data_IF_205429307922
#
_entry.id   IF_205429307922
#
_cell.length_a   1.000
_cell.length_b   1.000
_cell.length_c   1.000
_cell.angle_alpha   90.00
_cell.angle_beta   90.00
_cell.angle_gamma   90.00
#
_symmetry.space_group_name_H-M   'P 1'
#
loop_
_entity.id
_entity.type
_entity.pdbx_description
1 polymer ?
#
# COMPACT_ATOMS: atom_id res chain seq x y z
N UNK A 1 22.25 40.45 -12.63
CA UNK A 1 21.59 39.38 -12.08
C UNK A 1 21.12 38.23 -13.45
N UNK A 2 21.12 38.54 -14.90
CA UNK A 2 20.78 37.96 -15.47
C UNK A 2 21.61 36.51 -16.51
N UNK A 3 23.40 37.09 -16.17
CA UNK A 3 24.00 35.84 -16.12
C UNK A 3 24.00 34.41 -15.07
N UNK A 4 23.70 35.04 -13.60
CA UNK A 4 23.31 34.20 -12.53
C UNK A 4 22.66 32.91 -12.88
N UNK A 5 21.94 33.44 -13.68
CA UNK A 5 20.50 32.87 -13.99
C UNK A 5 20.45 32.05 -15.40
N UNK A 6 21.12 32.22 -15.94
CA UNK A 6 21.68 31.45 -17.32
C UNK A 6 22.47 30.33 -16.85
N UNK A 7 23.36 30.30 -16.24
CA UNK A 7 24.05 29.42 -15.55
C UNK A 7 23.29 28.55 -14.66
N UNK A 8 22.43 29.03 -13.98
CA UNK A 8 21.47 27.99 -13.21
C UNK A 8 20.85 27.11 -14.02
N UNK A 9 19.96 28.09 -15.22
CA UNK A 9 19.62 26.68 -16.18
C UNK A 9 20.42 25.81 -16.66
N UNK A 10 21.63 26.26 -17.37
CA UNK A 10 22.28 25.47 -18.12
C UNK A 10 22.60 24.51 -17.01
N UNK A 11 23.28 24.49 -15.58
CA UNK A 11 23.40 23.30 -14.29
C UNK A 11 21.99 22.54 -14.54
N UNK A 12 20.78 23.12 -13.98
CA UNK A 12 19.59 22.17 -14.24
C UNK A 12 19.32 21.49 -15.03
N UNK A 13 19.44 21.69 -16.11
CA UNK A 13 19.42 21.67 -17.50
C UNK A 13 20.50 20.30 -17.81
N UNK A 14 21.67 20.56 -17.39
CA UNK A 14 22.65 19.41 -17.33
C UNK A 14 22.49 18.42 -16.61
N UNK A 15 21.92 18.31 -14.99
CA UNK A 15 21.60 17.63 -13.88
C UNK A 15 20.37 17.23 -14.33
N UNK A 16 19.40 17.00 -14.76
CA UNK A 16 18.06 16.97 -15.64
C UNK A 16 18.54 15.93 -16.71
N UNK A 17 19.54 15.70 -17.87
CA UNK A 17 20.14 14.86 -18.30
C UNK A 17 20.84 13.98 -18.20
N UNK A 18 21.69 14.07 -17.43
CA UNK A 18 22.78 12.62 -16.45
C UNK A 18 21.78 11.72 -16.48
N UNK A 19 20.51 11.63 -15.52
CA UNK A 19 20.01 10.77 -16.04
C UNK A 19 19.71 9.74 -16.83
N UNK A 20 19.27 10.26 -18.16
CA UNK A 20 19.36 10.00 -19.35
C UNK A 20 20.30 9.13 -19.86
N UNK A 21 21.19 9.83 -19.80
CA UNK A 21 22.64 9.12 -20.27
C UNK A 21 23.65 7.97 -19.63
N UNK A 22 22.49 7.58 -18.19
CA UNK A 22 23.13 6.05 -18.15
C UNK A 22 22.24 4.81 -18.33
N UNK A 23 23.06 4.50 -19.32
CA UNK A 23 22.06 2.99 -20.12
C UNK A 23 21.49 2.48 -18.51
N UNK A 24 20.19 2.44 -18.74
CA UNK A 24 19.57 1.74 -17.34
C UNK A 24 19.38 0.07 -17.73
N UNK A 25 20.38 -0.97 -17.17
CA UNK A 25 20.19 -1.88 -17.83
C UNK A 25 18.68 -2.40 -17.65
N UNK A 26 17.93 -2.85 -18.71
CA UNK A 26 16.23 -3.26 -18.54
C UNK A 26 16.45 -4.20 -17.03
N UNK A 27 15.51 -3.66 -16.11
CA UNK A 27 14.98 -4.73 -15.33
C UNK A 27 14.59 -6.33 -15.56
N UNK A 28 15.89 -7.08 -15.43
CA UNK A 28 16.07 -8.25 -15.60
C UNK A 28 15.49 -9.03 -14.38
N UNK A 29 14.49 -9.68 -14.31
CA UNK A 29 13.88 -10.26 -13.13
C UNK A 29 14.97 -11.36 -13.13
N UNK A 30 15.57 -11.44 -12.17
CA UNK A 30 16.64 -12.60 -11.58
C UNK A 30 16.05 -13.99 -11.65
N UNK A 31 16.68 -14.98 -12.28
CA UNK A 31 16.17 -16.39 -12.23
C UNK A 31 15.29 -16.61 -10.49
N UNK A 32 14.27 -16.90 -10.86
CA UNK A 32 13.62 -17.30 -9.28
C UNK A 32 12.81 -16.07 -9.18
N UNK A 33 12.83 -15.07 -10.05
CA UNK A 33 11.73 -14.18 -8.99
C UNK A 33 10.48 -14.43 -9.21
N UNK A 34 9.69 -15.24 -9.90
CA UNK A 34 8.54 -15.32 -10.08
C UNK A 34 7.73 -15.99 -8.87
N UNK A 35 8.77 -16.35 -8.27
CA UNK A 35 8.12 -17.38 -7.25
C UNK A 35 7.90 -16.45 -5.99
N UNK A 36 8.63 -15.57 -5.97
CA UNK A 36 9.19 -14.63 -4.64
C UNK A 36 7.40 -13.86 -5.25
N UNK A 37 7.29 -12.59 -6.61
CA UNK A 37 6.48 -12.20 -6.70
C UNK A 37 5.02 -12.99 -6.48
N UNK A 38 5.17 -14.20 -6.71
CA UNK A 38 3.58 -15.70 -6.46
C UNK A 38 3.49 -15.10 -5.06
N UNK A 39 4.84 -15.53 -4.24
CA UNK A 39 4.29 -15.35 -2.53
C UNK A 39 3.83 -14.40 -2.20
N UNK A 40 4.27 -13.10 -2.70
CA UNK A 40 4.18 -11.99 -2.30
C UNK A 40 2.41 -11.70 -2.67
N UNK A 41 1.77 -12.14 -3.88
CA UNK A 41 0.71 -11.92 -4.73
C UNK A 41 -0.11 -12.69 -3.94
N UNK A 42 -0.32 -13.75 -3.00
CA UNK A 42 -0.63 -14.43 -2.61
C UNK A 42 -0.95 -13.59 -1.07
N UNK A 43 0.16 -13.16 -0.31
CA UNK A 43 0.12 -12.76 0.79
C UNK A 43 -0.78 -11.53 0.92
N UNK A 44 -0.29 -10.43 -0.70
CA UNK A 44 -1.57 -9.23 -0.36
C UNK A 44 -3.18 -9.53 -0.92
N UNK A 45 -3.41 -10.81 -1.48
CA UNK A 45 -4.92 -11.27 -1.41
C UNK A 45 -5.46 -12.05 -0.32
N UNK A 46 -4.55 -12.95 0.55
CA UNK A 46 -5.20 -12.62 1.78
C UNK A 46 -5.20 -11.71 2.67
N UNK A 47 -4.69 -10.89 3.04
CA UNK A 47 -4.45 -9.94 3.75
C UNK A 47 -5.73 -9.08 3.46
N UNK A 48 -6.41 -8.66 2.36
CA UNK A 48 -7.56 -7.84 1.44
C UNK A 48 -8.17 -9.12 2.30
N UNK A 49 -8.65 -10.59 1.83
CA UNK A 49 -9.82 -11.31 2.52
C UNK A 49 -9.86 -11.27 3.75
N UNK A 50 -8.69 -11.29 4.43
CA UNK A 50 -8.53 -11.34 6.40
C UNK A 50 -9.26 -10.19 6.65
N UNK A 51 -9.07 -8.87 6.01
CA UNK A 51 -9.52 -7.53 6.58
C UNK A 51 -10.82 -7.58 6.10
N UNK A 52 -11.65 -8.28 5.13
CA UNK A 52 -13.19 -7.93 4.27
C UNK A 52 -13.82 -9.06 5.62
N UNK A 53 -13.58 -10.17 6.03
CA UNK A 53 -13.58 -10.98 6.66
C UNK A 53 -13.88 -11.18 7.99
N UNK A 54 -12.89 -9.95 8.43
CA UNK A 54 -12.72 -9.25 10.35
C UNK A 54 -13.75 -8.31 10.23
N UNK A 55 -14.13 -7.63 8.71
CA UNK A 55 -15.32 -6.85 9.07
C UNK A 55 -16.32 -7.37 9.01
N UNK A 56 -16.68 -8.31 8.48
CA UNK A 56 -18.01 -8.90 8.74
C UNK A 56 -18.05 -9.78 9.43
N UNK A 57 -17.54 -10.59 10.01
CA UNK A 57 -17.00 -11.02 11.53
C UNK A 57 -17.40 -9.91 12.62
N UNK A 58 -17.01 -8.92 12.38
CA UNK A 58 -17.45 -7.50 13.53
C UNK A 58 -19.12 -7.96 13.59
N UNK A 59 -19.79 -7.08 11.95
CA UNK A 59 -20.54 -7.13 12.23
C UNK A 59 -22.09 -8.24 12.90
N UNK A 60 -21.34 -9.41 12.55
CA UNK A 60 -22.11 -10.74 12.87
C UNK A 60 -21.94 -10.99 14.60
N UNK A 61 -20.80 -10.34 15.08
CA UNK A 61 -20.53 -10.84 16.50
C UNK A 61 -21.46 -8.95 17.25
N UNK A 62 -21.48 -8.23 16.46
CA UNK A 62 -22.03 -7.07 17.04
C UNK A 62 -23.44 -7.20 17.02
N UNK A 63 -23.90 -7.71 15.55
CA UNK A 63 -25.14 -8.12 15.53
C UNK A 63 -25.83 -9.00 16.76
N UNK A 64 -25.51 -10.57 17.16
CA UNK A 64 -25.29 -11.05 17.85
C UNK A 64 -25.33 -10.95 19.29
N UNK A 65 -24.25 -9.74 19.48
CA UNK A 65 -24.51 -9.21 20.91
C UNK A 65 -25.68 -8.19 20.87
N UNK A 66 -26.20 -7.47 20.40
CA UNK A 66 -27.76 -7.21 20.75
C UNK A 66 -29.04 -8.09 21.04
N UNK A 67 -29.10 -9.50 20.05
CA UNK A 67 -29.77 -10.21 19.90
C UNK A 67 -29.92 -10.99 21.13
N UNK A 68 -28.29 -11.45 21.48
CA UNK A 68 -28.50 -12.51 22.96
C UNK A 68 -27.90 -11.24 24.06
N UNK A 69 -28.82 -10.25 24.14
CA UNK A 69 -28.14 -9.37 25.49
C UNK A 69 -27.24 -9.21 26.02
N UNK A 70 -25.95 -9.49 25.26
CA UNK A 70 -24.62 -9.78 25.41
C UNK A 70 -24.04 -8.34 25.20
N UNK A 71 -24.01 -7.64 26.20
CA UNK A 71 -23.51 -6.31 26.04
C UNK A 71 -21.84 -6.41 25.85
N UNK A 72 -20.88 -6.90 26.61
CA UNK A 72 -20.28 -7.27 26.11
C UNK A 72 -19.72 -8.11 24.32
N UNK A 73 -20.17 -8.96 24.15
CA UNK A 73 -20.21 -9.21 22.67
C UNK A 73 -20.49 -7.98 21.60
N UNK A 74 -21.52 -7.25 21.98
CA UNK A 74 -21.75 -6.06 20.96
C UNK A 74 -20.26 -5.44 20.70
N UNK A 75 -20.12 -4.84 22.05
CA UNK A 75 -18.42 -4.11 22.11
C UNK A 75 -17.50 -4.70 21.80
N UNK A 76 -17.33 -5.73 21.66
CA UNK A 76 -16.40 -6.19 20.80
C UNK A 76 -16.42 -6.61 19.22
N UNK A 77 -17.73 -6.53 18.98
CA UNK A 77 -17.86 -6.38 17.41
C UNK A 77 -18.11 -4.97 17.03
N UNK A 78 -18.32 -4.02 17.66
CA UNK A 78 -17.88 -2.72 17.40
C UNK A 78 -16.58 -2.52 17.46
N UNK A 79 -15.28 -3.13 18.37
CA UNK A 79 -14.12 -3.12 18.44
C UNK A 79 -14.17 -3.67 16.97
N UNK A 80 -14.30 -4.95 16.38
CA UNK A 80 -13.47 -5.40 15.06
C UNK A 80 -13.52 -4.33 14.25
N UNK A 81 -14.86 -4.06 13.92
CA UNK A 81 -15.14 -2.79 13.23
C UNK A 81 -14.55 -2.49 12.83
N UNK A 82 -14.16 -1.37 13.51
CA UNK A 82 -13.27 -0.75 13.40
C UNK A 82 -11.88 -0.69 13.47
N UNK A 83 -11.34 -1.86 13.82
CA UNK A 83 -10.10 -2.65 13.84
C UNK A 83 -10.19 -2.38 12.14
N UNK A 84 -11.04 -3.01 11.81
CA UNK A 84 -10.80 -3.48 10.46
C UNK A 84 -10.86 -2.50 9.42
N UNK A 85 -12.11 -1.46 9.34
CA UNK A 85 -11.56 -0.28 9.04
C UNK A 85 -10.36 0.57 8.92
N UNK A 86 -9.80 0.82 9.76
CA UNK A 86 -8.44 1.04 10.64
C UNK A 86 -7.18 0.34 9.37
N UNK A 87 -7.40 -0.99 9.39
CA UNK A 87 -6.33 -1.99 8.71
C UNK A 87 -7.05 -1.89 6.91
N UNK A 88 -8.33 -1.62 6.35
CA UNK A 88 -8.29 -1.28 5.23
C UNK A 88 -8.00 -0.10 4.51
N UNK A 89 -7.81 0.93 5.46
CA UNK A 89 -7.14 1.99 5.39
C UNK A 89 -5.48 2.15 5.05
N UNK A 90 -5.18 1.01 6.04
CA UNK A 90 -3.38 0.95 6.08
C UNK A 90 -2.85 0.05 5.06
N UNK A 91 -4.23 -0.70 4.42
CA UNK A 91 -3.59 -1.67 3.63
C UNK A 91 -3.65 -0.83 2.09
N UNK A 92 -4.60 0.82 1.75
CA UNK A 92 -4.73 1.43 0.83
C UNK A 92 -3.43 1.98 1.00
N UNK A 93 -3.30 3.01 2.07
CA UNK A 93 -2.32 3.74 1.96
C UNK A 93 -0.90 3.01 1.31
N UNK A 94 -0.86 1.66 1.97
CA UNK A 94 0.44 1.05 2.03
C UNK A 94 0.46 0.81 0.63
N UNK A 95 -0.15 0.11 -0.10
CA UNK A 95 0.03 -0.08 -1.84
C UNK A 95 0.23 1.39 -2.32
N UNK A 96 -0.52 2.58 -2.28
CA UNK A 96 -0.40 3.49 -2.88
C UNK A 96 1.14 3.60 -2.57
N UNK A 97 1.52 3.89 -1.29
CA UNK A 97 3.13 4.34 -1.16
C UNK A 97 4.25 3.52 -1.37
N UNK A 98 4.08 2.61 -1.28
CA UNK A 98 5.13 1.30 -2.11
C UNK A 98 4.85 1.73 -3.46
N UNK A 99 3.93 2.12 -4.13
CA UNK A 99 3.76 1.77 -5.72
C UNK A 99 4.12 3.30 -6.14
N UNK A 100 4.31 4.27 -5.33
CA UNK A 100 4.92 5.97 -5.68
C UNK A 100 6.61 5.49 -5.59
N UNK A 101 7.12 4.75 -4.06
CA UNK A 101 8.60 4.46 -4.08
C UNK A 101 9.09 3.37 -5.18
N UNK A 102 8.27 2.59 -5.75
CA UNK A 102 9.00 1.55 -6.64
C UNK A 102 8.81 2.60 -7.98
N UNK A 103 8.43 3.42 -8.24
CA UNK A 103 8.81 4.24 -9.49
C UNK A 103 7.59 3.90 -10.47
N UNK A 104 6.52 3.27 -10.27
CA UNK A 104 5.28 2.90 -10.88
C UNK A 104 4.05 3.81 -10.45
N UNK A 105 4.56 4.97 -11.03
CA UNK A 105 3.33 5.87 -11.43
C UNK A 105 3.24 6.10 -12.93
#
# INVERSE_FOLDING_TARGET
>A
MSLTLALADHTLHALRVLPAQIPNPGATAPPGADKITQVIGYVKWGAGAAIVLGFFAGVAMFACGRIADHHRFGRMGAITIFASVGSAFLYAIGYVLLSTIAGNA
#
